data_IF_711253338154
#
_entry.id   IF_711253338154
#
_cell.length_a   1.000
_cell.length_b   1.000
_cell.length_c   1.000
_cell.angle_alpha   90.00
_cell.angle_beta   90.00
_cell.angle_gamma   90.00
#
_symmetry.space_group_name_H-M   'P 1'
#
loop_
_entity.id
_entity.type
_entity.pdbx_description
1 polymer ?
#
# COMPACT_ATOMS: atom_id res chain seq x y z
N UNK A 1 13.26 3.75 -25.38
CA UNK A 1 12.26 3.91 -24.17
C UNK A 1 11.95 2.99 -23.01
N UNK A 2 11.60 1.94 -23.10
CA UNK A 2 11.38 1.23 -21.96
C UNK A 2 12.20 0.70 -21.38
N UNK A 3 13.70 -0.19 -21.74
CA UNK A 3 14.44 -0.62 -21.24
C UNK A 3 15.14 1.02 -19.94
N UNK A 4 15.27 1.87 -20.66
CA UNK A 4 15.35 3.27 -19.66
C UNK A 4 14.45 3.08 -18.77
N UNK A 5 12.60 2.74 -18.78
CA UNK A 5 11.95 2.79 -17.52
C UNK A 5 12.24 2.09 -16.56
N UNK A 6 12.60 0.62 -16.81
CA UNK A 6 12.82 -0.21 -15.87
C UNK A 6 13.59 0.03 -15.45
N UNK A 7 15.48 0.50 -16.15
CA UNK A 7 16.51 0.99 -15.42
C UNK A 7 16.49 1.93 -14.43
N UNK A 8 15.21 2.66 -14.52
CA UNK A 8 15.30 3.51 -13.52
C UNK A 8 13.97 2.60 -12.67
N UNK A 9 13.18 1.96 -12.77
CA UNK A 9 12.23 1.57 -11.35
C UNK A 9 13.36 0.63 -10.73
N UNK A 10 13.99 -0.35 -11.53
CA UNK A 10 15.50 -0.54 -10.54
C UNK A 10 16.23 0.06 -9.87
N UNK A 11 17.00 0.92 -10.30
CA UNK A 11 17.57 2.44 -9.57
C UNK A 11 16.94 2.90 -8.41
N UNK A 12 15.56 3.00 -8.46
CA UNK A 12 14.90 4.02 -7.54
C UNK A 12 14.28 2.76 -6.34
N UNK A 13 15.05 1.21 -6.47
CA UNK A 13 14.19 0.68 -5.44
C UNK A 13 15.20 0.82 -3.89
N UNK A 14 14.95 1.09 -3.15
CA UNK A 14 15.68 0.81 -1.44
C UNK A 14 16.27 -0.76 -1.27
N UNK A 15 17.67 -1.03 -0.71
CA UNK A 15 18.04 -1.75 -0.27
C UNK A 15 16.69 -2.67 0.68
N UNK A 16 15.94 -2.07 1.36
CA UNK A 16 14.82 -2.85 1.80
C UNK A 16 14.07 -3.19 1.23
N UNK A 17 13.75 -3.02 -0.33
CA UNK A 17 12.77 -3.49 -1.17
C UNK A 17 11.70 -2.00 -1.90
N UNK A 18 11.49 -1.22 -0.76
CA UNK A 18 10.59 0.22 -1.30
C UNK A 18 10.70 0.94 -2.09
N UNK A 19 10.41 1.39 -2.40
CA UNK A 19 10.21 2.41 -3.66
C UNK A 19 9.85 3.87 -2.76
N UNK A 20 10.46 5.04 -3.16
CA UNK A 20 10.14 6.45 -2.93
C UNK A 20 9.43 6.64 -3.75
N UNK A 21 8.59 8.20 -3.41
CA UNK A 21 7.96 8.34 -4.72
C UNK A 21 7.52 9.25 -5.67
N UNK A 22 9.72 9.33 -5.28
CA UNK A 22 10.23 10.30 -6.38
C UNK A 22 11.93 9.96 -6.97
N UNK A 23 11.89 9.69 -8.18
CA UNK A 23 13.87 9.35 -8.06
C UNK A 23 14.15 10.52 -9.34
N UNK A 24 15.27 10.42 -9.50
CA UNK A 24 15.91 10.66 -8.32
C UNK A 24 15.26 11.32 -6.96
N UNK A 25 15.41 11.09 -5.46
CA UNK A 25 15.26 11.04 -4.23
C UNK A 25 15.61 12.47 -4.20
N UNK A 26 14.00 12.94 -3.72
CA UNK A 26 14.14 14.68 -3.13
C UNK A 26 13.68 14.37 -1.83
N UNK A 27 14.15 15.12 -0.64
CA UNK A 27 13.91 15.49 0.65
C UNK A 27 12.45 15.65 0.64
N UNK A 28 11.93 15.50 2.26
CA UNK A 28 11.02 15.26 2.51
C UNK A 28 9.86 14.07 2.24
N UNK A 29 8.67 14.42 2.38
CA UNK A 29 7.61 12.69 2.30
C UNK A 29 8.11 12.73 0.80
N UNK A 30 8.81 12.84 -0.41
CA UNK A 30 9.07 12.25 -1.09
C UNK A 30 9.94 11.12 -1.21
N UNK A 31 10.67 11.51 -0.52
CA UNK A 31 11.85 10.57 -0.15
C UNK A 31 11.03 8.87 0.80
N UNK A 32 9.77 9.11 0.98
CA UNK A 32 9.07 7.68 2.21
C UNK A 32 8.60 6.93 1.21
N UNK A 33 8.71 5.85 1.72
CA UNK A 33 8.56 4.94 0.73
C UNK A 33 6.97 4.81 0.68
N UNK A 34 6.21 5.07 -0.83
CA UNK A 34 5.06 5.44 -0.68
C UNK A 34 3.66 4.68 -1.62
N UNK A 35 3.02 4.49 -0.16
CA UNK A 35 1.44 3.37 -0.66
C UNK A 35 0.70 4.05 -1.04
N UNK A 36 0.57 5.76 -1.31
CA UNK A 36 -0.29 6.87 -1.74
C UNK A 36 -0.62 6.56 -3.03
N UNK A 37 -2.06 6.60 -3.56
CA UNK A 37 -2.14 6.67 -4.85
C UNK A 37 -1.61 5.59 -5.35
N UNK A 38 -1.10 4.65 -4.75
CA UNK A 38 -1.02 3.00 -5.48
C UNK A 38 0.19 2.88 -5.94
N UNK A 39 0.92 3.80 -5.37
CA UNK A 39 2.27 4.22 -6.03
C UNK A 39 3.39 2.76 -6.21
N UNK A 40 3.20 2.00 -4.89
CA UNK A 40 3.89 1.01 -4.87
C UNK A 40 3.83 -0.14 -5.01
N UNK A 41 2.12 -0.47 -5.24
CA UNK A 41 1.35 -0.97 -5.76
C UNK A 41 1.77 -1.62 -7.53
N UNK A 42 1.52 -0.12 -8.41
CA UNK A 42 2.20 -0.15 -9.75
C UNK A 42 3.22 -0.56 -10.07
N UNK A 43 4.26 -0.24 -9.67
CA UNK A 43 5.75 -0.51 -9.61
C UNK A 43 5.86 -2.46 -9.29
N UNK A 44 5.21 -2.82 -8.72
CA UNK A 44 4.99 -4.42 -8.09
C UNK A 44 4.42 -4.81 -9.00
N UNK A 45 2.99 -4.70 -9.49
CA UNK A 45 2.68 -4.57 -11.11
C UNK A 45 3.46 -5.16 -12.41
N UNK A 46 4.22 -4.17 -12.63
CA UNK A 46 4.81 -3.63 -13.85
C UNK A 46 5.96 -5.11 -13.48
N UNK A 47 6.51 -5.34 -12.23
CA UNK A 47 7.81 -5.53 -11.88
C UNK A 47 6.89 -7.71 -12.10
N UNK A 48 5.82 -8.03 -11.75
CA UNK A 48 5.37 -9.24 -11.68
C UNK A 48 4.74 -9.26 -13.29
N UNK A 49 4.19 -8.63 -13.88
CA UNK A 49 3.95 -9.14 -15.37
C UNK A 49 5.44 -8.73 -15.79
N UNK A 50 6.33 -8.47 -15.98
CA UNK A 50 7.58 -8.54 -16.20
C UNK A 50 8.38 -10.16 -15.92
N UNK A 51 8.12 -10.11 -14.96
CA UNK A 51 8.57 -11.53 -14.26
C UNK A 51 8.04 -12.78 -15.27
N UNK A 52 6.50 -12.65 -15.01
CA UNK A 52 5.88 -13.62 -15.51
C UNK A 52 6.46 -13.51 -17.15
N UNK A 53 6.74 -12.48 -17.85
CA UNK A 53 6.44 -12.59 -19.32
C UNK A 53 5.51 -12.08 -19.86
N UNK A 54 4.65 -11.91 -19.56
CA UNK A 54 3.10 -11.45 -20.58
C UNK A 54 3.42 -10.89 -21.48
N UNK A 55 2.46 -10.46 -22.50
CA UNK A 55 2.48 -10.30 -23.85
C UNK A 55 3.18 -9.33 -23.77
N UNK A 56 2.95 -7.89 -23.20
CA UNK A 56 3.53 -6.43 -23.03
C UNK A 56 5.33 -6.89 -23.19
N UNK A 57 5.46 -8.28 -22.26
CA UNK A 57 6.93 -7.95 -21.95
C UNK A 57 7.87 -9.46 -22.58
N UNK A 58 7.13 -9.66 -23.60
CA UNK A 58 7.18 -10.98 -24.32
C UNK A 58 8.88 -11.28 -25.06
N UNK A 59 9.60 -9.52 -24.80
CA UNK A 59 11.12 -9.17 -24.88
C UNK A 59 12.17 -9.03 -24.27
N UNK A 60 11.38 -9.66 -23.20
CA UNK A 60 12.15 -9.36 -21.49
C UNK A 60 13.40 -11.46 -21.87
N UNK A 61 14.62 -11.12 -22.02
CA UNK A 61 15.27 -12.53 -21.86
C UNK A 61 15.12 -12.64 -20.03
N UNK A 62 15.22 -14.18 -19.82
CA UNK A 62 15.64 -15.02 -18.68
C UNK A 62 16.19 -13.85 -17.75
N UNK A 63 17.56 -13.38 -17.84
CA UNK A 63 18.23 -12.54 -16.75
C UNK A 63 17.18 -11.14 -16.39
N UNK A 64 16.87 -10.55 -17.39
CA UNK A 64 15.57 -9.35 -17.30
C UNK A 64 14.70 -10.21 -16.21
N UNK A 65 14.06 -11.19 -16.59
CA UNK A 65 12.96 -11.76 -15.54
C UNK A 65 13.60 -12.20 -14.04
N UNK A 66 14.34 -12.57 -14.08
CA UNK A 66 15.06 -13.09 -12.95
C UNK A 66 15.04 -11.64 -12.17
N UNK A 67 15.69 -10.65 -12.65
CA UNK A 67 15.68 -9.41 -11.74
C UNK A 67 14.58 -8.49 -10.99
N UNK A 68 13.68 -8.71 -12.21
CA UNK A 68 12.24 -8.01 -11.98
C UNK A 68 11.67 -9.41 -10.49
N UNK A 69 11.66 -10.46 -11.43
CA UNK A 69 11.08 -11.30 -9.92
C UNK A 69 11.99 -10.96 -8.62
N UNK A 70 13.24 -11.00 -8.53
CA UNK A 70 13.86 -10.13 -7.30
C UNK A 70 13.55 -9.59 -6.62
N UNK A 71 13.47 -7.81 -7.52
CA UNK A 71 13.02 -6.59 -6.91
C UNK A 71 11.23 -6.58 -6.16
N UNK A 72 10.49 -7.80 -7.14
CA UNK A 72 9.21 -7.81 -6.57
C UNK A 72 9.15 -8.87 -5.10
N UNK A 73 10.27 -9.01 -5.07
CA UNK A 73 10.11 -10.50 -3.79
C UNK A 73 10.59 -9.43 -3.03
N UNK A 74 11.30 -8.83 -3.28
CA UNK A 74 12.11 -7.98 -2.33
C UNK A 74 11.25 -6.80 -1.66
N UNK A 75 10.23 -6.11 -2.53
CA UNK A 75 9.02 -5.11 -2.22
C UNK A 75 7.66 -6.56 -1.74
N UNK A 76 7.49 -7.28 -1.73
CA UNK A 76 6.73 -7.95 -1.29
C UNK A 76 7.15 -7.89 0.68
N UNK A 77 8.30 -8.64 0.68
CA UNK A 77 9.25 -8.70 1.95
C UNK A 77 9.12 -6.92 2.62
N UNK A 78 9.30 -5.91 1.62
CA UNK A 78 9.08 -4.51 2.23
C UNK A 78 7.92 -4.31 3.01
N UNK A 79 6.63 -4.37 2.54
CA UNK A 79 5.13 -4.79 2.42
C UNK A 79 4.86 -4.97 3.95
N UNK A 80 6.17 -6.65 3.98
CA UNK A 80 5.56 -7.23 5.31
C UNK A 80 6.12 -6.72 6.48
N UNK A 81 7.16 -6.53 6.16
CA UNK A 81 8.01 -5.68 7.52
C UNK A 81 7.28 -4.10 7.42
N UNK A 82 6.63 -3.70 7.02
CA UNK A 82 6.15 -2.07 6.92
C UNK A 82 4.69 -2.38 7.91
N UNK A 83 4.42 -3.74 7.30
CA UNK A 83 3.07 -3.55 8.16
C UNK A 83 2.43 -3.66 10.09
N UNK A 84 1.72 -2.19 10.14
CA UNK A 84 2.16 -1.47 11.79
C UNK A 84 1.26 -2.46 12.53
N UNK A 85 2.58 -2.53 13.72
CA UNK A 85 1.89 -3.87 14.70
C UNK A 85 1.10 -2.68 15.71
N UNK A 86 0.38 -2.99 16.46
CA UNK A 86 -0.60 -2.11 18.00
C UNK A 86 -0.33 -3.69 18.93
N UNK A 87 0.28 -3.36 19.98
CA UNK A 87 -0.02 -3.99 20.98
C UNK A 87 0.62 -5.45 20.70
N UNK A 88 1.58 -5.44 19.69
CA UNK A 88 2.27 -7.23 19.21
C UNK A 88 1.02 -7.31 18.04
N UNK A 89 -0.10 -6.86 17.67
CA UNK A 89 -0.79 -7.65 17.01
C UNK A 89 -0.90 -6.71 15.22
N UNK A 90 -0.22 -7.24 14.31
CA UNK A 90 -0.37 -7.15 12.83
C UNK A 90 -2.16 -6.32 12.11
N UNK A 91 -1.63 -4.88 12.03
CA UNK A 91 -2.95 -4.66 11.58
C UNK A 91 -2.80 -4.16 9.94
N UNK A 92 -2.85 -2.96 9.61
CA UNK A 92 -2.91 -2.00 8.40
C UNK A 92 -1.24 -1.26 8.12
N UNK A 93 -1.63 -0.97 7.07
CA UNK A 93 -0.27 -0.06 6.57
C UNK A 93 -0.70 1.78 6.55
N UNK A 94 0.12 2.10 6.84
CA UNK A 94 0.05 4.05 6.54
C UNK A 94 0.76 4.14 5.13
N UNK A 95 0.22 5.58 4.84
CA UNK A 95 0.13 6.01 3.17
C UNK A 95 1.40 6.40 2.66
N UNK A 96 2.51 6.29 4.10
CA UNK A 96 3.70 6.63 3.90
C UNK A 96 4.93 6.35 4.91
N UNK A 97 5.86 5.28 4.41
CA UNK A 97 6.63 4.74 5.65
C UNK A 97 8.29 5.48 5.46
N UNK A 98 8.54 5.89 6.92
CA UNK A 98 10.37 5.77 6.68
C UNK A 98 11.06 4.91 5.53
N UNK A 99 12.09 5.49 4.71
CA UNK A 99 12.55 4.43 4.03
C UNK A 99 14.13 3.27 5.15
N UNK A 100 14.43 3.87 5.96
CA UNK A 100 15.23 3.22 6.86
C UNK A 100 14.41 2.45 7.85
N UNK A 101 13.49 3.14 8.88
CA UNK A 101 13.17 2.42 9.83
C UNK A 101 11.64 1.87 9.80
N UNK A 102 10.93 1.74 8.59
CA UNK A 102 9.78 1.58 8.07
C UNK A 102 8.48 1.85 8.69
N UNK A 103 8.78 2.59 9.80
CA UNK A 103 8.14 3.36 10.32
C UNK A 103 6.72 4.32 9.72
N UNK A 104 5.67 4.41 10.58
CA UNK A 104 4.52 5.12 9.81
C UNK A 104 5.08 6.51 9.87
N UNK A 105 4.86 7.54 8.25
CA UNK A 105 5.51 9.44 8.45
C UNK A 105 4.61 10.05 8.07
N UNK A 106 4.26 10.87 8.08
CA UNK A 106 3.83 11.98 7.37
C UNK A 106 4.01 11.85 6.01
N UNK A 107 2.76 11.90 5.10
CA UNK A 107 2.95 12.42 3.68
C UNK A 107 2.84 13.63 3.07
N UNK A 108 1.39 14.46 2.79
CA UNK A 108 1.00 15.58 2.29
C UNK A 108 0.23 16.38 3.20
N UNK A 109 -0.21 17.83 3.00
CA UNK A 109 -0.33 18.56 4.46
C UNK A 109 -1.27 17.77 5.50
N UNK A 110 -2.58 17.49 4.92
CA UNK A 110 -3.30 16.71 5.27
C UNK A 110 -3.53 15.30 5.58
N UNK A 111 -2.20 14.66 5.48
CA UNK A 111 -2.05 12.98 6.03
C UNK A 111 -1.09 13.09 6.77
N UNK A 112 -1.35 12.69 8.27
CA UNK A 112 -0.69 12.30 9.17
C UNK A 112 -0.36 11.28 9.43
N UNK A 113 0.73 10.78 10.19
CA UNK A 113 0.64 9.19 10.40
C UNK A 113 -0.28 8.53 11.33
N UNK A 114 -0.37 7.63 10.37
CA UNK A 114 -1.70 6.71 10.60
C UNK A 114 -1.89 5.77 9.96
N UNK A 115 -3.14 4.42 10.51
CA UNK A 115 -3.63 3.71 9.75
C UNK A 115 -4.00 4.49 8.63
N UNK A 116 -4.09 3.69 7.05
CA UNK A 116 -4.79 4.16 5.80
C UNK A 116 -5.60 2.86 5.44
N UNK A 117 -7.06 3.63 5.44
CA UNK A 117 -8.02 2.57 5.20
C UNK A 117 -7.74 2.09 3.93
N UNK A 118 -7.96 3.03 2.83
CA UNK A 118 -7.63 2.92 1.45
C UNK A 118 -6.16 2.57 0.59
N UNK A 119 -5.43 3.02 1.11
CA UNK A 119 -4.08 2.32 0.55
C UNK A 119 -4.26 1.08 1.02
N UNK A 120 -4.28 0.52 1.84
CA UNK A 120 -4.03 -0.61 2.88
C UNK A 120 -5.54 -1.52 2.14
N UNK A 121 -6.15 -1.16 1.99
CA UNK A 121 -7.62 -1.90 1.23
C UNK A 121 -7.41 -2.37 -0.36
N UNK A 122 -6.15 -1.58 -1.40
CA UNK A 122 -5.50 -1.44 -2.45
C UNK A 122 -4.61 -2.53 -2.58
N UNK A 123 -3.94 -2.23 -1.41
CA UNK A 123 -2.53 -3.28 -1.28
C UNK A 123 -2.93 -4.68 -0.84
N UNK A 124 -4.39 -5.07 -0.05
CA UNK A 124 -5.02 -6.45 0.40
C UNK A 124 -5.22 -6.65 -0.91
N UNK A 125 -5.89 -5.96 -1.79
CA UNK A 125 -6.61 -6.87 -3.22
C UNK A 125 -5.44 -7.03 -4.15
N UNK A 126 -4.31 -6.16 -4.24
CA UNK A 126 -2.96 -6.45 -4.94
C UNK A 126 -2.39 -7.74 -4.08
N UNK A 127 -2.02 -8.09 -2.93
CA UNK A 127 -1.60 -9.34 -2.54
C UNK A 127 -2.53 -10.75 -2.82
N UNK A 128 -3.66 -10.19 -2.40
CA UNK A 128 -4.86 -11.49 -3.12
C UNK A 128 -4.89 -12.19 -4.52
N UNK A 129 -4.13 -11.28 -5.60
CA UNK A 129 -4.12 -10.89 -6.43
C UNK A 129 -3.36 -11.86 -7.25
N UNK A 130 -2.25 -10.98 -6.89
CA UNK A 130 -0.75 -11.38 -7.76
C UNK A 130 0.35 -11.57 -6.82
N UNK A 131 0.11 -11.02 -5.09
CA UNK A 131 1.10 -11.98 -4.37
C UNK A 131 1.26 -13.43 -4.23
N UNK A 132 2.44 -14.19 -4.35
CA UNK A 132 3.09 -15.11 -3.90
C UNK A 132 2.09 -15.53 -2.32
N UNK A 133 1.57 -17.03 -2.98
CA UNK A 133 0.90 -17.78 -2.01
C UNK A 133 2.15 -18.12 -0.74
N UNK A 134 2.74 -17.57 0.03
CA UNK A 134 3.30 -18.23 0.82
C UNK A 134 2.72 -17.42 2.43
N UNK A 135 3.02 -18.57 3.21
CA UNK A 135 2.90 -18.86 4.61
C UNK A 135 2.73 -16.85 5.35
N UNK A 136 3.23 -16.46 4.94
CA UNK A 136 3.99 -14.60 5.67
C UNK A 136 2.74 -13.92 4.61
N UNK A 137 2.74 -14.39 3.77
CA UNK A 137 2.01 -13.47 3.05
C UNK A 137 0.70 -13.34 3.32
N UNK A 138 -0.32 -14.70 3.65
CA UNK A 138 -1.44 -15.16 3.99
C UNK A 138 -1.79 -14.70 4.87
N UNK A 139 -0.43 -14.56 6.17
CA UNK A 139 -0.79 -14.07 7.52
C UNK A 139 -0.97 -12.70 7.47
N UNK A 140 -0.39 -12.13 6.32
CA UNK A 140 -0.04 -10.34 6.90
C UNK A 140 -1.59 -9.96 6.31
N UNK A 141 -2.26 -10.58 4.60
CA UNK A 141 -3.72 -10.68 4.28
C UNK A 141 -4.67 -10.85 5.40
N UNK A 142 -4.34 -11.79 6.30
CA UNK A 142 -5.60 -11.85 6.79
C UNK A 142 -5.54 -11.53 8.64
N UNK A 143 -4.28 -11.11 8.94
CA UNK A 143 -4.04 -10.19 9.63
C UNK A 143 -4.76 -8.78 9.27
N UNK A 144 -4.63 -8.21 8.00
CA UNK A 144 -5.56 -6.89 7.78
C UNK A 144 -6.56 -6.91 7.70
N UNK A 145 -7.44 -7.96 7.59
CA UNK A 145 -8.86 -8.78 7.14
C UNK A 145 -9.53 -8.35 8.34
N UNK A 146 -9.34 -9.48 9.39
CA UNK A 146 -9.60 -8.92 10.48
C UNK A 146 -9.04 -7.70 11.11
N UNK A 147 -8.32 -6.85 10.54
CA UNK A 147 -8.41 -5.13 10.93
C UNK A 147 -9.51 -4.64 10.43
N UNK A 148 -9.52 -4.53 9.70
CA UNK A 148 -10.87 -4.31 8.81
C UNK A 148 -11.99 -4.61 9.54
N UNK A 149 -12.56 -5.84 9.64
CA UNK A 149 -13.60 -6.45 10.26
C UNK A 149 -13.62 -5.86 11.52
N UNK A 150 -12.63 -5.22 12.34
CA UNK A 150 -13.11 -5.13 13.36
C UNK A 150 -13.19 -3.32 13.61
N UNK A 151 -12.69 -2.58 12.50
CA UNK A 151 -13.19 -1.03 12.40
C UNK A 151 -13.91 -0.96 11.29
N UNK A 152 -14.99 -1.69 11.39
CA UNK A 152 -16.11 -1.29 10.58
C UNK A 152 -17.09 0.12 11.29
N UNK A 153 -17.23 1.11 10.32
CA UNK A 153 -18.03 2.07 10.93
C UNK A 153 -19.11 1.96 10.49
N UNK A 154 -20.21 1.50 11.40
CA UNK A 154 -21.91 1.42 11.25
C UNK A 154 -22.81 2.76 11.45
N UNK A 155 -23.69 2.31 11.62
CA UNK A 155 -25.05 3.95 11.52
C UNK A 155 -24.11 4.96 10.76
N UNK A 156 -23.74 5.24 9.91
CA UNK A 156 -23.33 6.13 9.30
C UNK A 156 -24.16 5.88 7.57
N UNK A 157 -24.23 7.06 6.69
CA UNK A 157 -24.78 6.81 5.32
C UNK A 157 -24.66 7.67 4.82
N UNK A 158 -23.34 7.46 3.32
CA UNK A 158 -22.77 8.19 2.44
C UNK A 158 -24.01 8.91 1.58
N UNK A 159 -23.60 10.53 1.96
CA UNK A 159 -25.18 11.28 0.84
C UNK A 159 -23.96 12.09 0.10
N UNK A 160 -24.69 13.05 -0.43
CA UNK A 160 -24.18 14.55 -0.81
C UNK A 160 -24.70 15.42 -0.51
N UNK A 161 -23.87 16.61 0.02
CA UNK A 161 -24.23 17.89 0.85
C UNK A 161 -24.71 18.71 -0.79
N UNK A 162 -24.81 20.02 -0.19
CA UNK A 162 -26.21 21.11 -0.74
C UNK A 162 -25.06 21.47 -2.24
N UNK A 163 -23.48 21.20 -1.93
CA UNK A 163 -22.33 21.66 -3.30
C UNK A 163 -22.50 20.34 -4.09
N UNK A 164 -22.92 19.12 -3.77
CA UNK A 164 -22.47 17.98 -4.50
C UNK A 164 -21.25 16.84 -4.34
N UNK A 165 -21.14 17.62 -3.04
CA UNK A 165 -19.58 17.01 -2.62
C UNK A 165 -20.15 15.92 -1.80
N UNK A 166 -19.18 14.69 -1.57
CA UNK A 166 -19.71 13.51 -0.87
C UNK A 166 -19.77 13.91 0.66
N UNK A 167 -20.56 13.57 1.27
CA UNK A 167 -20.74 13.91 2.90
C UNK A 167 -21.29 12.02 3.63
N UNK A 168 -21.23 12.07 4.93
CA UNK A 168 -21.51 11.35 5.56
C UNK A 168 -22.56 11.75 6.71
N UNK A 169 -23.82 10.97 7.08
CA UNK A 169 -24.41 11.58 7.78
C UNK A 169 -24.86 10.25 8.89
N UNK A 170 -25.09 10.82 10.17
CA UNK A 170 -25.59 9.86 10.90
C UNK A 170 -26.79 9.03 11.10
N UNK A 171 -26.84 7.98 10.54
CA UNK A 171 -28.16 7.44 10.40
C UNK A 171 -28.03 5.86 10.64
N UNK A 172 -28.55 5.69 12.13
CA UNK A 172 -28.84 4.30 12.75
C UNK A 172 -29.47 3.07 11.87
N UNK A 173 -30.60 3.37 11.16
CA UNK A 173 -30.99 2.80 10.51
C UNK A 173 -29.81 1.83 8.83
N UNK A 174 -28.94 2.62 8.59
CA UNK A 174 -28.08 2.15 7.62
C UNK A 174 -27.67 1.31 7.71
N UNK A 175 -27.19 0.28 6.87
CA UNK A 175 -26.84 -1.11 6.71
C UNK A 175 -25.11 -0.54 5.52
N UNK A 176 -25.10 0.45 4.93
CA UNK A 176 -23.68 0.64 5.01
C UNK A 176 -22.65 0.45 5.57
N UNK A 177 -21.42 -0.59 5.05
CA UNK A 177 -20.47 -0.45 5.84
C UNK A 177 -19.69 0.03 5.15
N UNK A 178 -18.61 1.32 6.37
CA UNK A 178 -17.58 2.48 5.36
C UNK A 178 -16.52 2.16 6.37
N UNK A 179 -15.34 2.45 6.48
CA UNK A 179 -14.23 2.84 6.74
C UNK A 179 -13.50 4.46 6.78
N UNK A 180 -12.63 4.64 7.72
CA UNK A 180 -12.44 5.78 7.58
C UNK A 180 -11.06 5.83 6.75
N UNK A 181 -10.35 7.12 6.20
CA UNK A 181 -9.10 7.19 5.51
C UNK A 181 -7.82 7.02 6.29
N UNK A 182 -8.37 7.55 7.34
CA UNK A 182 -6.84 7.38 8.53
C UNK A 182 -7.64 7.34 9.93
N UNK A 183 -6.39 6.39 10.56
CA UNK A 183 -6.57 5.84 11.76
C UNK A 183 -5.68 6.31 12.91
N UNK A 184 -5.80 6.46 13.97
CA UNK A 184 -5.16 6.91 15.00
C UNK A 184 -3.89 5.67 15.40
N UNK A 185 -2.94 5.65 15.39
CA UNK A 185 -1.91 4.58 15.73
C UNK A 185 -1.66 3.89 16.92
N UNK A 186 -2.32 4.69 17.91
CA UNK A 186 -2.25 4.27 19.24
C UNK A 186 -4.02 3.51 19.42
N UNK A 187 -4.74 4.18 18.79
CA UNK A 187 -6.13 3.88 19.45
C UNK A 187 -7.01 3.18 18.39
N UNK A 188 -6.31 3.38 17.35
CA UNK A 188 -7.07 2.86 15.96
C UNK A 188 -8.41 3.14 16.01
N UNK A 189 -8.88 4.25 16.51
CA UNK A 189 -9.85 5.27 16.13
C UNK A 189 -9.88 6.19 15.15
N UNK A 190 -10.48 6.53 14.33
CA UNK A 190 -10.99 7.01 12.97
C UNK A 190 -10.51 8.77 13.70
N UNK A 191 -9.98 9.56 12.53
CA UNK A 191 -9.26 10.79 12.68
C UNK A 191 -9.87 11.81 11.29
#
# INVERSE_FOLDING_TARGET
ALMKGLDYVFAAQYPNGGWPQNYPVERGYHEAITLNDDAMIHVLEVLHDLAEGDNHFAFADDALKQRAQAAFDQGIACIAAMQVQIDGQRTVWCAQHHPLTLEPVKARAKEPPSLSGGESANLVKFLMRSGPTTAEVVTIIDSALKWFDAHRLTGLRKTKNDQGKTDYIADPASTEVLWARFYDLQTAKPI
#
